data_IF_759379886771
#
_entry.id   IF_759379886771
#
_cell.length_a   1.000
_cell.length_b   1.000
_cell.length_c   1.000
_cell.angle_alpha   90.00
_cell.angle_beta   90.00
_cell.angle_gamma   90.00
#
_symmetry.space_group_name_H-M   'P 1'
#
loop_
_entity.id
_entity.type
_entity.pdbx_description
1 polymer ?
#
# COMPACT_ATOMS: atom_id res chain seq x y z
N UNK A 1 20.80 -13.58 -19.69
CA UNK A 1 19.19 -13.95 -18.72
C UNK A 1 19.33 -12.50 -18.38
N UNK A 2 18.05 -12.31 -17.91
CA UNK A 2 17.52 -10.62 -17.41
C UNK A 2 17.74 -10.87 -16.08
N UNK A 3 18.22 -10.22 -15.59
CA UNK A 3 17.96 -9.80 -14.23
C UNK A 3 17.23 -8.35 -13.90
N UNK A 4 16.51 -8.11 -12.62
CA UNK A 4 16.08 -6.83 -12.31
C UNK A 4 17.16 -6.51 -10.76
N UNK A 5 17.20 -5.25 -11.37
CA UNK A 5 17.85 -4.07 -9.87
C UNK A 5 16.88 -3.72 -9.33
N UNK A 6 16.98 -3.12 -8.10
CA UNK A 6 16.18 -1.70 -7.79
C UNK A 6 17.35 -0.81 -8.12
N UNK A 7 17.09 0.29 -8.89
CA UNK A 7 17.64 1.40 -9.05
C UNK A 7 17.14 2.55 -8.38
N UNK A 8 16.23 3.06 -7.84
CA UNK A 8 15.87 3.85 -7.06
C UNK A 8 14.95 3.71 -6.60
N UNK A 9 14.77 4.53 -5.11
CA UNK A 9 13.54 4.46 -4.22
C UNK A 9 13.15 5.89 -3.82
N UNK A 10 11.72 6.21 -3.25
CA UNK A 10 10.91 7.16 -3.16
C UNK A 10 10.35 6.59 -1.99
N UNK A 11 10.05 7.42 -1.35
CA UNK A 11 8.73 7.47 -0.36
C UNK A 11 7.60 9.08 0.39
N UNK A 12 6.85 8.62 0.49
CA UNK A 12 5.74 10.01 0.96
C UNK A 12 5.11 9.76 2.24
N UNK A 13 5.07 10.94 3.09
CA UNK A 13 4.40 10.81 4.35
C UNK A 13 2.78 12.22 4.05
N UNK A 14 1.94 11.85 4.36
CA UNK A 14 0.93 13.45 4.51
C UNK A 14 1.66 13.70 5.89
N UNK A 15 0.94 15.39 5.45
CA UNK A 15 1.98 16.70 6.33
C UNK A 15 1.29 16.50 7.69
N UNK A 16 0.22 15.76 7.90
CA UNK A 16 -0.27 15.89 9.09
C UNK A 16 0.11 15.06 10.18
N UNK A 17 0.39 15.48 11.19
CA UNK A 17 1.17 14.60 12.29
C UNK A 17 -0.03 14.34 13.71
N UNK A 18 0.15 13.27 13.65
CA UNK A 18 -0.91 12.96 14.97
C UNK A 18 -0.31 12.25 16.08
N UNK A 19 -0.55 12.93 17.29
CA UNK A 19 0.19 12.16 18.43
C UNK A 19 -0.67 11.34 18.96
N UNK A 20 -0.02 10.75 19.88
CA UNK A 20 -0.39 9.60 21.11
C UNK A 20 -1.37 10.76 22.06
N UNK A 21 -1.21 11.49 22.16
CA UNK A 21 -2.39 13.10 23.14
C UNK A 21 -3.22 13.38 22.64
N UNK A 22 -3.31 13.68 20.99
CA UNK A 22 -4.45 13.56 19.67
C UNK A 22 -5.31 12.59 20.07
N UNK A 23 -4.73 11.38 19.99
CA UNK A 23 -5.76 10.37 20.27
C UNK A 23 -6.50 10.03 21.59
N UNK A 24 -5.81 10.40 22.54
CA UNK A 24 -6.61 10.65 23.81
C UNK A 24 -7.72 11.73 24.00
N UNK A 25 -7.85 12.58 23.21
CA UNK A 25 -8.77 13.53 22.87
C UNK A 25 -9.98 12.67 22.38
N UNK A 26 -10.36 11.65 22.01
CA UNK A 26 -10.81 10.87 21.30
C UNK A 26 -11.36 9.64 21.44
N UNK A 27 -10.79 9.36 21.93
CA UNK A 27 -10.96 7.80 22.29
C UNK A 27 -10.30 7.87 23.88
N UNK A 28 -10.45 6.37 24.37
CA UNK A 28 -9.84 6.12 26.12
C UNK A 28 -8.25 5.54 25.73
N UNK A 29 -7.46 6.49 25.26
CA UNK A 29 -6.11 5.89 25.58
C UNK A 29 -5.33 7.08 26.40
N UNK A 30 -4.10 6.17 26.12
CA UNK A 30 -2.78 7.17 26.67
C UNK A 30 -1.68 6.85 25.54
N UNK A 31 -0.61 7.74 25.85
CA UNK A 31 0.85 7.73 25.31
C UNK A 31 1.45 6.30 25.84
N UNK A 32 1.40 6.24 27.07
CA UNK A 32 2.09 5.25 27.77
C UNK A 32 1.53 4.01 28.00
N UNK A 33 0.34 4.12 27.10
CA UNK A 33 -0.62 2.97 27.32
C UNK A 33 -0.13 2.46 25.19
N UNK A 34 -0.23 2.97 24.48
CA UNK A 34 0.06 3.35 23.12
C UNK A 34 1.53 2.51 23.11
N UNK A 35 2.53 3.33 23.56
CA UNK A 35 3.69 2.93 23.21
C UNK A 35 4.94 2.12 24.06
N UNK A 36 4.04 1.67 25.40
CA UNK A 36 4.80 0.25 26.30
C UNK A 36 4.18 -1.01 25.17
N UNK A 37 2.89 -0.73 24.53
CA UNK A 37 2.41 -2.16 23.60
C UNK A 37 3.31 -1.84 22.39
N UNK A 38 3.27 -0.66 21.52
CA UNK A 38 3.33 -0.80 20.10
C UNK A 38 5.11 -0.07 19.58
N UNK A 39 5.43 0.78 20.58
CA UNK A 39 6.69 1.96 20.82
C UNK A 39 5.90 2.75 19.78
N UNK A 40 5.04 2.98 19.10
CA UNK A 40 4.61 4.29 18.53
C UNK A 40 4.31 5.61 19.22
N UNK A 41 4.47 6.20 18.53
CA UNK A 41 4.57 7.70 19.14
C UNK A 41 3.52 8.97 18.87
N UNK A 42 3.83 8.87 17.46
CA UNK A 42 2.76 9.61 16.68
C UNK A 42 2.96 8.97 15.23
N UNK A 43 1.85 8.99 14.27
CA UNK A 43 1.31 8.15 12.73
C UNK A 43 1.18 9.96 11.70
N UNK A 44 1.24 9.76 10.46
CA UNK A 44 0.98 10.68 9.76
C UNK A 44 -0.30 10.13 9.06
N UNK A 45 -1.37 11.33 8.99
CA UNK A 45 -2.78 11.27 8.69
C UNK A 45 -3.05 11.50 7.71
N UNK A 46 -3.65 11.14 6.26
CA UNK A 46 -4.19 12.01 5.50
C UNK A 46 -5.33 12.96 5.55
N UNK A 47 -5.61 14.31 5.50
CA UNK A 47 -6.46 14.88 5.30
C UNK A 47 -7.30 15.14 4.40
N UNK A 48 -6.91 15.47 2.89
CA UNK A 48 -7.52 15.10 1.93
C UNK A 48 -6.95 14.68 0.64
N UNK A 49 -5.95 14.03 1.05
CA UNK A 49 -5.22 13.03 -0.11
C UNK A 49 -5.87 11.80 -0.24
N UNK A 50 -5.50 10.92 -1.02
CA UNK A 50 -6.48 9.39 -1.41
C UNK A 50 -4.87 8.64 -1.72
N UNK A 51 -5.17 7.41 -1.71
CA UNK A 51 -4.40 6.55 -1.64
C UNK A 51 -3.04 6.71 -3.37
N UNK A 52 -4.16 6.95 -4.07
CA UNK A 52 -3.55 7.42 -5.73
C UNK A 52 -2.51 8.93 -5.69
N UNK A 53 -2.75 9.60 -4.40
CA UNK A 53 -2.16 11.29 -4.40
C UNK A 53 -0.90 10.59 -3.62
N UNK A 54 -0.93 9.70 -2.45
CA UNK A 54 0.37 9.66 -2.27
C UNK A 54 1.22 8.49 -3.19
N UNK A 55 0.70 7.87 -3.93
CA UNK A 55 1.46 6.78 -4.72
C UNK A 55 2.25 7.47 -6.00
N UNK A 56 0.76 8.45 -6.08
CA UNK A 56 1.24 9.52 -7.46
C UNK A 56 2.52 10.33 -7.04
N UNK A 57 2.80 10.60 -5.94
CA UNK A 57 3.73 11.75 -5.04
C UNK A 57 4.96 10.74 -5.29
N UNK A 58 5.06 9.46 -4.42
CA UNK A 58 6.03 8.42 -4.86
C UNK A 58 6.55 8.09 -6.14
N UNK A 59 5.70 8.12 -7.26
CA UNK A 59 6.16 7.94 -8.79
C UNK A 59 6.76 9.09 -9.22
N UNK A 60 6.70 10.14 -9.13
CA UNK A 60 7.06 11.49 -9.26
C UNK A 60 8.41 11.54 -8.88
N UNK A 61 8.79 11.42 -7.42
CA UNK A 61 10.07 10.95 -6.69
C UNK A 61 10.88 10.45 -7.59
N UNK A 62 10.80 8.62 -8.08
CA UNK A 62 11.62 7.87 -8.52
C UNK A 62 11.49 8.63 -9.89
N UNK A 63 10.94 8.44 -11.00
CA UNK A 63 10.99 9.37 -12.18
C UNK A 63 11.94 10.54 -11.79
N UNK A 64 11.96 11.79 -11.53
CA UNK A 64 12.62 12.88 -11.26
C UNK A 64 14.06 12.41 -10.76
N UNK A 65 14.19 11.18 -9.99
CA UNK A 65 15.59 10.85 -9.10
C UNK A 65 16.36 10.18 -10.24
N UNK A 66 15.69 9.51 -11.00
CA UNK A 66 16.44 8.33 -12.09
C UNK A 66 16.38 9.18 -13.24
N UNK A 67 15.91 10.06 -13.56
CA UNK A 67 15.83 10.79 -14.57
C UNK A 67 15.35 10.08 -15.84
N UNK A 68 14.42 8.63 -15.18
CA UNK A 68 13.89 7.80 -16.75
C UNK A 68 12.88 9.10 -17.10
N UNK A 69 12.63 8.70 -18.28
CA UNK A 69 11.67 9.40 -18.94
C UNK A 69 10.44 8.12 -19.02
N UNK A 70 9.22 8.99 -18.28
CA UNK A 70 7.78 7.85 -18.12
C UNK A 70 7.03 6.81 -19.32
N UNK A 71 7.69 7.51 -20.65
CA UNK A 71 7.62 6.75 -21.67
C UNK A 71 8.26 5.18 -21.49
N UNK A 72 9.36 5.11 -21.27
CA UNK A 72 10.15 4.35 -20.95
C UNK A 72 9.66 3.33 -19.96
N UNK A 73 9.19 3.31 -19.38
CA UNK A 73 8.37 2.26 -18.23
C UNK A 73 7.37 1.38 -18.98
N UNK A 74 7.58 -0.01 -18.56
CA UNK A 74 6.90 -0.87 -19.25
C UNK A 74 5.67 -1.43 -17.96
N UNK A 75 5.90 -1.25 -16.91
CA UNK A 75 4.87 -1.09 -15.63
C UNK A 75 4.69 -0.20 -15.03
N UNK A 76 3.44 -0.15 -14.51
CA UNK A 76 3.35 0.28 -12.30
C UNK A 76 2.40 -0.59 -11.86
N UNK A 77 2.80 -0.98 -11.11
CA UNK A 77 2.13 -2.17 -10.11
C UNK A 77 1.83 -1.21 -8.65
N UNK A 78 1.04 -1.29 -7.97
CA UNK A 78 0.44 -0.89 -6.83
C UNK A 78 0.10 -1.71 -6.03
N UNK A 79 0.41 -1.49 -4.42
CA UNK A 79 0.13 -2.71 -3.63
C UNK A 79 -0.75 -2.04 -2.80
N UNK A 80 -2.01 -2.43 -2.66
CA UNK A 80 -3.10 -1.43 -1.77
C UNK A 80 -4.39 -2.52 -1.12
N UNK A 81 -4.51 -2.18 -0.05
CA UNK A 81 -5.87 -2.75 0.43
C UNK A 81 -6.84 -1.39 0.34
N UNK A 82 -6.84 -0.45 0.41
CA UNK A 82 -7.21 0.81 0.88
C UNK A 82 -7.02 1.89 -1.28
N UNK A 83 -7.42 0.88 -1.72
CA UNK A 83 -7.75 2.05 -2.90
C UNK A 83 -8.93 3.24 -2.90
N UNK A 84 -8.39 4.21 -4.03
CA UNK A 84 -9.59 4.83 -4.08
C UNK A 84 -11.07 4.63 -4.07
N UNK A 85 -11.21 3.61 -4.80
CA UNK A 85 -12.19 2.76 -5.37
C UNK A 85 -11.96 1.78 -6.63
N UNK A 86 -12.79 0.95 -6.48
CA UNK A 86 -12.36 -0.48 -6.92
C UNK A 86 -12.63 -0.43 -8.39
N UNK A 87 -12.76 0.76 -9.36
CA UNK A 87 -11.95 1.05 -10.24
C UNK A 87 -12.09 2.91 -10.71
N UNK A 88 -11.06 3.28 -11.21
CA UNK A 88 -9.55 2.53 -11.64
C UNK A 88 -8.90 2.28 -10.69
N UNK A 89 -8.40 0.80 -10.35
CA UNK A 89 -6.67 0.84 -10.17
C UNK A 89 -5.41 2.00 -9.69
N UNK A 90 -5.30 1.73 -8.40
CA UNK A 90 -4.41 2.75 -8.24
C UNK A 90 -3.62 3.13 -9.03
N UNK A 91 -3.10 1.86 -9.47
CA UNK A 91 -1.83 1.89 -10.48
C UNK A 91 -2.36 2.70 -12.14
N UNK A 92 -3.42 2.27 -12.40
CA UNK A 92 -4.07 3.39 -13.31
C UNK A 92 -4.05 4.54 -13.48
N UNK A 93 -4.25 5.33 -12.04
CA UNK A 93 -4.59 6.17 -11.67
C UNK A 93 -2.73 7.57 -11.95
N UNK A 94 -1.93 6.18 -11.25
CA UNK A 94 -0.39 6.42 -10.98
C UNK A 94 0.26 6.91 -12.18
N UNK A 95 0.04 5.83 -13.69
CA UNK A 95 0.25 5.67 -14.68
C UNK A 95 -0.08 6.83 -15.12
N UNK A 96 -1.40 7.24 -15.83
CA UNK A 96 -2.37 8.33 -16.06
C UNK A 96 -1.47 9.64 -15.94
N UNK A 97 -0.98 9.59 -14.43
CA UNK A 97 -0.46 11.01 -13.49
C UNK A 97 0.77 11.68 -13.96
N UNK A 98 1.52 10.61 -14.43
CA UNK A 98 3.17 10.37 -14.23
C UNK A 98 3.15 10.47 -16.01
N UNK A 99 2.32 9.85 -16.95
CA UNK A 99 2.42 10.15 -18.27
C UNK A 99 3.06 8.74 -18.80
N UNK A 100 3.38 7.51 -18.35
CA UNK A 100 3.40 6.65 -18.59
C UNK A 100 3.00 5.37 -19.83
N UNK A 101 2.66 6.49 -20.63
CA UNK A 101 1.68 6.13 -21.77
C UNK A 101 1.74 4.16 -22.40
N UNK A 102 3.09 4.36 -22.52
CA UNK A 102 3.62 2.66 -22.70
C UNK A 102 3.14 1.25 -21.72
N UNK A 103 3.34 2.26 -20.69
CA UNK A 103 3.44 1.09 -19.24
C UNK A 103 1.55 0.44 -19.25
N UNK A 104 1.93 -0.85 -18.66
CA UNK A 104 0.28 -1.50 -18.17
C UNK A 104 0.51 -1.28 -16.94
N UNK A 105 -0.86 -0.90 -16.36
CA UNK A 105 -0.91 -0.51 -14.89
C UNK A 105 -1.81 -1.51 -13.60
N UNK A 106 -1.78 -2.39 -12.86
CA UNK A 106 -2.59 -2.90 -11.68
C UNK A 106 -2.75 -3.00 -11.11
N UNK A 107 -3.21 -3.06 -9.45
CA UNK A 107 -3.17 -3.23 -8.32
C UNK A 107 -3.25 -4.60 -7.93
N UNK A 108 -2.72 -4.77 -6.64
CA UNK A 108 -1.93 -6.08 -5.98
C UNK A 108 -2.43 -6.01 -4.62
N UNK A 109 -3.36 -6.98 -4.21
CA UNK A 109 -4.03 -7.14 -3.09
C UNK A 109 -3.50 -7.98 -2.20
N UNK A 110 -3.25 -7.80 -1.18
CA UNK A 110 -2.09 -8.88 -0.44
C UNK A 110 -2.09 -8.40 1.04
N UNK A 111 -2.38 -7.08 1.66
CA UNK A 111 -2.04 -6.81 2.70
C UNK A 111 -0.96 -6.32 2.63
N UNK A 112 -0.47 -6.34 3.79
CA UNK A 112 0.66 -6.40 4.85
C UNK A 112 2.07 -7.11 3.82
N UNK A 113 1.76 -8.05 3.04
CA UNK A 113 2.47 -9.19 2.20
C UNK A 113 3.11 -8.14 0.70
N UNK A 114 1.89 -7.37 0.40
CA UNK A 114 1.35 -6.65 -1.03
C UNK A 114 2.57 -6.39 -1.47
N UNK A 115 3.33 -5.45 -0.96
CA UNK A 115 4.56 -4.84 -1.71
C UNK A 115 5.95 -6.32 -2.00
N UNK A 116 5.39 -7.15 -0.85
CA UNK A 116 6.75 -8.15 -0.95
C UNK A 116 5.98 -8.68 -2.29
N UNK A 117 4.60 -8.96 -2.80
CA UNK A 117 4.17 -10.04 -3.57
C UNK A 117 4.40 -9.08 -4.85
N UNK A 118 4.17 -7.91 -4.94
CA UNK A 118 4.27 -7.05 -5.92
C UNK A 118 5.90 -6.99 -6.52
N UNK A 119 6.91 -6.37 -5.96
CA UNK A 119 8.08 -6.98 -6.14
C UNK A 119 8.81 -7.90 -6.68
N UNK A 120 8.24 -9.55 -6.28
CA UNK A 120 8.33 -10.55 -6.54
C UNK A 120 7.77 -10.74 -8.06
N UNK A 121 6.62 -10.22 -7.97
CA UNK A 121 6.23 -10.22 -10.12
C UNK A 121 6.97 -9.33 -10.50
N UNK A 122 7.05 -8.20 -10.14
CA UNK A 122 7.74 -6.95 -11.28
C UNK A 122 9.30 -7.92 -11.58
N UNK A 123 9.61 -8.49 -10.10
CA UNK A 123 11.07 -9.29 -10.62
C UNK A 123 10.86 -10.12 -11.67
N UNK A 124 9.76 -11.33 -11.99
CA UNK A 124 9.40 -11.88 -12.77
C UNK A 124 8.77 -11.52 -14.27
N UNK A 125 8.64 -10.52 -14.26
CA UNK A 125 8.36 -9.59 -15.41
C UNK A 125 9.77 -8.77 -15.84
N UNK A 126 10.41 -8.48 -15.19
CA UNK A 126 11.84 -8.67 -16.16
C UNK A 126 12.25 -9.19 -16.45
N UNK A 127 12.97 -10.41 -15.24
CA UNK A 127 13.45 -12.36 -15.87
C UNK A 127 12.87 -12.21 -17.12
N UNK A 128 11.49 -11.89 -17.17
CA UNK A 128 10.98 -12.89 -18.52
C UNK A 128 11.64 -12.41 -20.02
N UNK A 129 12.47 -10.96 -20.14
CA UNK A 129 13.12 -10.68 -21.11
C UNK A 129 12.28 -9.78 -21.68
N UNK A 130 11.10 -9.46 -21.42
CA UNK A 130 9.75 -9.08 -22.30
C UNK A 130 9.79 -7.13 -21.79
N UNK A 131 9.85 -7.49 -20.24
CA UNK A 131 9.85 -6.07 -19.79
C UNK A 131 11.15 -5.52 -19.28
N UNK A 132 11.70 -4.13 -19.01
CA UNK A 132 12.72 -4.09 -18.52
C UNK A 132 12.86 -2.56 -17.51
N UNK A 133 11.87 -2.02 -17.06
CA UNK A 133 11.69 -1.19 -16.42
C UNK A 133 10.57 -0.93 -15.89
N UNK A 134 9.80 -0.71 -14.76
CA UNK A 134 8.78 -0.71 -14.13
C UNK A 134 8.66 0.18 -12.95
N UNK A 135 8.10 0.92 -11.96
CA UNK A 135 7.75 0.93 -10.40
C UNK A 135 6.81 0.08 -9.91
N UNK A 136 6.93 0.07 -8.71
CA UNK A 136 6.63 -0.90 -7.78
C UNK A 136 6.09 0.00 -6.70
N UNK A 137 5.13 -0.02 -6.12
CA UNK A 137 4.87 1.28 -5.03
C UNK A 137 3.74 0.07 -3.91
N UNK A 138 3.97 0.47 -2.65
CA UNK A 138 2.95 0.21 -1.67
C UNK A 138 2.63 1.49 -1.43
N UNK A 139 1.47 1.65 -1.03
CA UNK A 139 0.42 2.51 -0.57
C UNK A 139 -0.69 2.59 -0.27
N UNK A 140 -0.92 3.53 1.12
CA UNK A 140 -2.45 3.47 1.81
C UNK A 140 -2.74 4.71 2.61
N UNK A 141 -4.06 4.72 2.62
CA UNK A 141 -4.55 5.82 3.57
C UNK A 141 -5.58 4.85 4.49
N UNK A 142 -5.30 4.31 5.38
CA UNK A 142 -6.12 3.30 6.54
C UNK A 142 -6.50 4.27 7.55
N UNK A 143 -6.48 5.12 7.51
CA UNK A 143 -7.39 6.09 8.34
C UNK A 143 -8.36 6.78 8.12
N UNK A 144 -9.21 5.72 7.07
CA UNK A 144 -10.17 6.25 6.48
C UNK A 144 -11.29 4.70 6.54
N UNK A 145 -10.23 3.79 6.89
CA UNK A 145 -10.85 2.29 7.27
C UNK A 145 -10.74 1.68 8.60
N UNK A 146 -10.79 2.53 9.34
CA UNK A 146 -10.13 2.48 11.32
C UNK A 146 -11.88 3.10 11.67
N UNK A 147 -11.90 2.37 12.42
CA UNK A 147 -12.97 2.88 13.54
C UNK A 147 -12.18 3.72 15.04
N UNK A 148 -12.39 4.81 14.89
CA UNK A 148 -11.77 6.02 15.66
C UNK A 148 -12.25 5.64 16.65
N UNK A 149 -13.18 4.92 17.66
CA UNK A 149 -13.62 4.59 18.60
C UNK A 149 -13.19 3.64 19.68
N UNK A 150 -12.52 2.38 18.22
CA UNK A 150 -11.53 1.63 19.07
C UNK A 150 -10.23 1.01 18.73
N UNK A 151 -9.88 1.76 20.08
CA UNK A 151 -8.15 1.63 20.53
C UNK A 151 -7.47 0.44 20.17
N UNK A 152 -7.80 -0.44 19.79
CA UNK A 152 -7.55 -2.21 19.99
C UNK A 152 -7.02 -1.70 18.35
N UNK A 153 -7.19 -0.97 17.48
CA UNK A 153 -7.04 -0.88 15.89
C UNK A 153 -6.63 0.03 15.70
N UNK A 154 -7.22 1.43 16.16
CA UNK A 154 -7.13 2.71 15.38
C UNK A 154 -5.29 3.48 16.18
N UNK A 155 -5.51 2.86 17.29
CA UNK A 155 -3.77 3.18 17.62
C UNK A 155 -2.32 2.68 16.62
N UNK A 156 -2.94 1.96 16.12
CA UNK A 156 -1.68 0.99 15.25
C UNK A 156 -1.11 1.54 13.90
N UNK A 157 -2.29 2.05 13.12
CA UNK A 157 -2.32 2.35 11.93
C UNK A 157 -2.23 3.95 11.62
N UNK A 158 -1.38 4.19 10.51
CA UNK A 158 -1.27 5.75 9.92
C UNK A 158 -1.43 5.44 8.21
N UNK A 159 -1.05 6.72 7.50
CA UNK A 159 -1.08 6.67 5.85
C UNK A 159 -0.05 6.87 5.22
N UNK A 160 0.62 6.28 4.42
CA UNK A 160 1.90 6.17 3.79
C UNK A 160 1.89 6.10 2.22
N UNK A 161 3.11 5.87 1.39
CA UNK A 161 3.52 5.49 0.45
C UNK A 161 5.06 5.03 0.51
N UNK A 162 5.35 4.17 -0.18
CA UNK A 162 7.21 3.87 -0.80
C UNK A 162 7.08 3.19 -1.77
N UNK A 163 8.19 3.53 -2.71
CA UNK A 163 8.29 2.56 -3.96
C UNK A 163 9.60 2.77 -4.32
N UNK A 164 10.01 1.46 -5.22
CA UNK A 164 11.01 1.21 -6.27
C UNK A 164 11.01 1.32 -7.51
N UNK A 165 11.46 1.99 -8.13
CA UNK A 165 12.23 1.68 -9.81
C UNK A 165 12.96 0.55 -9.84
N UNK A 166 12.58 -0.86 -10.70
CA UNK A 166 12.99 -1.58 -11.13
C UNK A 166 13.71 -1.59 -12.33
N UNK A 167 15.11 -2.00 -12.57
CA UNK A 167 15.87 -2.05 -14.25
C UNK A 167 15.79 -3.34 -14.43
N UNK A 168 16.37 -3.71 -15.85
CA UNK A 168 17.24 -4.99 -16.31
C UNK A 168 18.65 -4.77 -15.77
N UNK A 169 19.16 -5.77 -15.41
CA UNK A 169 20.89 -5.77 -15.06
C UNK A 169 21.09 -6.55 -15.70
N UNK A 170 22.54 -6.90 -15.74
CA UNK A 170 23.14 -8.28 -16.36
C UNK A 170 24.00 -8.62 -15.08
N UNK A 171 23.62 -8.59 -13.97
CA UNK A 171 23.95 -8.89 -12.72
C UNK A 171 22.81 -9.85 -11.84
N UNK A 172 22.85 -10.23 -11.27
CA UNK A 172 21.49 -10.76 -9.98
C UNK A 172 21.80 -9.83 -8.78
N UNK A 173 20.63 -9.27 -8.58
CA UNK A 173 20.29 -8.56 -7.16
C UNK A 173 19.28 -9.12 -6.44
N UNK A 174 18.54 -10.39 -6.66
CA UNK A 174 17.18 -11.14 -6.32
C UNK A 174 17.96 -12.60 -6.25
N UNK A 175 18.12 -12.71 -5.27
CA UNK A 175 18.95 -13.90 -4.55
C UNK A 175 18.13 -15.71 -4.03
N UNK A 176 16.38 -15.06 -3.68
CA UNK A 176 15.47 -15.70 -3.35
C UNK A 176 14.81 -15.12 -2.59
N UNK A 177 13.29 -15.80 -2.89
CA UNK A 177 12.39 -15.15 -2.27
C UNK A 177 11.79 -16.80 -1.42
N UNK A 178 10.93 -16.26 -0.62
CA UNK A 178 9.76 -16.86 -0.07
C UNK A 178 8.45 -16.33 0.39
N UNK A 179 7.34 -16.81 -0.36
CA UNK A 179 5.98 -16.24 -0.58
C UNK A 179 4.82 -17.30 -0.23
N UNK A 180 4.45 -17.19 1.15
CA UNK A 180 3.30 -17.93 1.50
C UNK A 180 2.16 -17.73 1.73
N UNK A 181 0.87 -17.87 2.25
CA UNK A 181 -0.11 -17.86 2.41
C UNK A 181 -1.04 -18.17 2.93
N UNK A 182 -1.68 -18.17 4.02
CA UNK A 182 -2.14 -19.13 4.94
C UNK A 182 -3.77 -18.84 5.16
N UNK A 183 -4.91 -19.00 3.74
CA UNK A 183 -5.77 -18.51 3.83
C UNK A 183 -6.62 -19.39 4.93
N UNK A 184 -6.61 -19.98 5.78
CA UNK A 184 -7.25 -20.84 6.94
C UNK A 184 -6.94 -19.78 7.87
N UNK A 185 -6.51 -18.90 8.16
CA UNK A 185 -6.41 -17.64 9.11
C UNK A 185 -7.36 -16.48 8.32
N UNK A 186 -8.01 -16.60 7.68
CA UNK A 186 -8.50 -15.73 6.73
C UNK A 186 -9.57 -14.77 7.77
N UNK A 187 -10.18 -15.62 8.67
CA UNK A 187 -10.95 -14.89 9.53
C UNK A 187 -10.28 -13.99 10.95
N UNK A 188 -8.82 -13.88 11.21
CA UNK A 188 -8.14 -13.03 11.76
C UNK A 188 -8.05 -11.16 11.47
N UNK A 189 -8.40 -10.91 9.91
CA UNK A 189 -8.72 -9.93 9.76
C UNK A 189 -9.43 -9.85 8.83
N UNK A 190 -10.56 -9.06 8.92
CA UNK A 190 -11.27 -8.44 7.82
C UNK A 190 -11.24 -7.19 7.63
N UNK A 191 -11.50 -6.80 6.51
CA UNK A 191 -11.24 -5.29 5.97
C UNK A 191 -12.81 -4.70 5.57
N UNK A 192 -12.83 -3.34 5.44
CA UNK A 192 -13.95 -2.45 5.27
C UNK A 192 -14.65 -3.09 3.91
N UNK A 193 -15.87 -3.44 4.03
CA UNK A 193 -16.98 -3.71 2.65
C UNK A 193 -18.20 -3.49 2.57
N UNK A 194 -18.01 -2.07 2.24
CA UNK A 194 -19.47 -1.29 2.28
C UNK A 194 -20.44 -1.14 1.26
N UNK A 195 -20.05 -2.42 0.21
CA UNK A 195 -21.56 -2.62 -0.59
C UNK A 195 -21.90 -3.92 -0.23
N UNK A 196 -23.59 -3.60 -0.13
CA UNK A 196 -24.73 -4.69 0.14
C UNK A 196 -25.35 -4.77 -1.40
N UNK A 197 -25.65 -5.99 -1.61
CA UNK A 197 -26.76 -6.11 -3.17
C UNK A 197 -28.38 -5.77 -2.33
N UNK A 198 -28.70 -5.20 -3.02
CA UNK A 198 -30.12 -4.97 -2.38
C UNK A 198 -31.03 -6.21 -2.56
N UNK A 199 -30.46 -7.24 -2.96
CA UNK A 199 -30.90 -9.16 -3.19
C UNK A 199 -30.11 -9.45 -1.83
N UNK A 200 -29.73 -9.12 -0.89
CA UNK A 200 -28.74 -9.66 0.29
C UNK A 200 -29.86 -9.34 1.77
N UNK A 201 -30.03 -9.98 2.35
CA UNK A 201 -30.65 -10.08 3.76
C UNK A 201 -30.05 -8.77 4.35
N UNK A 202 -30.87 -8.25 5.76
CA UNK A 202 -30.86 -7.63 6.22
C UNK A 202 -29.52 -7.67 7.25
N UNK A 203 -29.37 -8.99 7.61
CA UNK A 203 -28.61 -9.86 8.63
C UNK A 203 -27.22 -9.45 8.06
N UNK A 204 -26.75 -9.13 6.85
CA UNK A 204 -25.44 -10.07 6.09
C UNK A 204 -25.05 -8.64 5.67
N UNK A 205 -24.84 -7.36 7.17
CA UNK A 205 -24.48 -6.18 6.85
C UNK A 205 -23.02 -5.78 7.01
N UNK A 206 -22.37 -5.91 6.27
CA UNK A 206 -20.55 -6.23 6.25
C UNK A 206 -20.10 -4.78 7.35
N UNK A 207 -18.94 -4.81 8.09
CA UNK A 207 -18.42 -4.12 8.68
C UNK A 207 -17.79 -2.86 7.54
N UNK A 208 -18.47 -1.62 7.87
CA UNK A 208 -17.23 -0.96 7.00
C UNK A 208 -15.77 -0.87 7.75
N UNK A 209 -15.53 -0.87 8.96
CA UNK A 209 -14.45 -0.92 9.80
C UNK A 209 -13.53 -2.04 9.34
N UNK A 210 -12.30 -1.96 9.00
CA UNK A 210 -11.40 -2.88 9.38
C UNK A 210 -11.35 -2.99 11.19
N UNK A 211 -11.17 -4.80 10.59
CA UNK A 211 -11.14 -5.79 12.30
C UNK A 211 -10.04 -6.46 12.03
N UNK A 212 -9.45 -6.63 13.40
CA UNK A 212 -7.99 -7.05 13.81
C UNK A 212 -8.25 -8.05 14.74
N UNK A 213 -7.90 -9.27 14.85
CA UNK A 213 -7.61 -10.14 16.19
C UNK A 213 -6.30 -10.17 16.67
N UNK A 214 -5.74 -8.93 17.26
CA UNK A 214 -4.71 -8.59 17.26
C UNK A 214 -3.81 -9.58 18.55
N UNK A 215 -4.57 -10.40 18.68
CA UNK A 215 -4.22 -11.27 20.19
C UNK A 215 -3.35 -12.55 19.69
N UNK A 216 -3.94 -13.06 17.96
CA UNK A 216 -3.90 -14.09 16.79
C UNK A 216 -3.07 -13.68 16.01
N UNK A 217 -2.69 -12.73 15.87
CA UNK A 217 -1.50 -12.27 15.07
C UNK A 217 -0.51 -11.70 15.58
#
# INVERSE_FOLDING_TARGET
MAFAKISQVAHYAPAQVVTNDDLSKIMDTSDEWIRTRTGIQERRISVNENTSDLAINVAKQLIEKSGVSPDELDFVLVATISPDSNMPSVAALVQGAVGAVNAFAFDITAACSGFVFALATAEKLIRSGVYKKGIVIGAEVLSKTLDWSDRTTAVLFGDGAGGVLLEESEEEHFFGESLNTDGSKGGLESGASAVISPYSDESDQPNPYMQMDGKAI
#
